data_IF_410422587363
#
_entry.id   IF_410422587363
#
_cell.length_a   1.000
_cell.length_b   1.000
_cell.length_c   1.000
_cell.angle_alpha   90.00
_cell.angle_beta   90.00
_cell.angle_gamma   90.00
#
_symmetry.space_group_name_H-M   'P 1'
#
loop_
_entity.id
_entity.type
_entity.pdbx_description
1 polymer ?
#
# COMPACT_ATOMS: atom_id res chain seq x y z
N UNK A 1 -4.25 -18.09 -6.34
CA UNK A 1 -3.20 -18.20 -7.09
C UNK A 1 -2.78 -16.33 -7.50
N UNK A 2 -1.49 -16.52 -7.79
CA UNK A 2 -1.29 -15.01 -8.05
C UNK A 2 -0.96 -15.07 -9.73
N UNK A 3 -1.52 -13.62 -9.75
CA UNK A 3 -0.98 -13.29 -11.60
C UNK A 3 -0.16 -12.04 -11.63
N UNK A 4 0.59 -12.33 -12.57
CA UNK A 4 1.92 -11.26 -12.28
C UNK A 4 1.69 -10.46 -13.80
N UNK A 5 1.81 -9.25 -14.13
CA UNK A 5 2.22 -8.76 -15.39
C UNK A 5 3.46 -7.70 -14.99
N UNK A 6 3.72 -7.09 -15.90
CA UNK A 6 4.71 -5.82 -16.49
C UNK A 6 4.78 -5.33 -15.26
N UNK A 7 3.84 -4.71 -14.54
CA UNK A 7 3.58 -3.11 -13.82
C UNK A 7 3.20 -4.19 -12.35
N UNK A 8 2.04 -5.01 -12.44
CA UNK A 8 1.61 -5.69 -11.49
C UNK A 8 1.59 -6.99 -11.14
N UNK A 9 1.51 -7.11 -9.68
CA UNK A 9 0.99 -8.40 -9.15
C UNK A 9 0.12 -8.99 -8.29
N UNK A 10 -0.99 -9.48 -8.61
CA UNK A 10 -2.28 -8.89 -8.73
C UNK A 10 -2.27 -10.59 -7.33
N UNK A 11 -2.21 -10.72 -6.06
CA UNK A 11 -2.66 -11.60 -5.25
C UNK A 11 -4.03 -12.04 -4.82
N UNK A 12 -4.09 -13.91 -4.21
CA UNK A 12 -5.35 -13.97 -3.96
C UNK A 12 -5.78 -13.26 -2.73
N UNK A 13 -6.72 -12.56 -2.79
CA UNK A 13 -7.44 -11.44 -1.98
C UNK A 13 -7.26 -12.48 -0.71
N UNK A 14 -7.77 -13.77 -0.66
CA UNK A 14 -7.57 -14.61 0.69
C UNK A 14 -6.30 -14.28 1.93
N UNK A 15 -5.09 -14.41 0.66
CA UNK A 15 -3.92 -14.02 1.66
C UNK A 15 -4.21 -12.60 2.60
N UNK A 16 -4.76 -11.46 2.52
CA UNK A 16 -4.93 -10.34 3.28
C UNK A 16 -6.20 -10.95 4.35
N UNK A 17 -6.64 -11.79 4.07
CA UNK A 17 -7.76 -12.16 4.99
C UNK A 17 -7.47 -12.73 6.28
N UNK A 18 -6.34 -13.79 5.98
CA UNK A 18 -5.81 -15.29 7.10
C UNK A 18 -4.54 -14.93 7.34
N UNK A 19 -4.32 -14.86 8.86
CA UNK A 19 -3.05 -15.07 9.33
C UNK A 19 -2.22 -16.05 8.83
N UNK A 20 -2.83 -16.89 7.93
CA UNK A 20 -2.18 -18.62 7.45
C UNK A 20 -1.27 -18.38 6.45
N UNK A 21 -2.22 -17.16 5.07
CA UNK A 21 -1.53 -16.92 3.83
C UNK A 21 -0.92 -15.72 3.79
N UNK A 22 -0.93 -14.79 5.27
CA UNK A 22 0.00 -13.44 5.12
C UNK A 22 1.29 -13.57 5.11
N UNK A 23 2.47 -14.76 4.99
CA UNK A 23 3.43 -15.30 4.76
C UNK A 23 3.69 -15.20 3.19
N UNK A 24 2.83 -15.85 2.78
CA UNK A 24 2.63 -15.43 1.09
C UNK A 24 2.56 -14.13 0.77
N UNK A 25 1.61 -13.62 1.30
CA UNK A 25 1.57 -11.84 0.57
C UNK A 25 3.05 -11.33 1.24
N UNK A 26 3.76 -11.34 2.48
CA UNK A 26 5.00 -10.54 2.82
C UNK A 26 6.07 -10.90 1.48
N UNK A 27 5.61 -12.40 1.06
CA UNK A 27 6.84 -12.79 -0.17
C UNK A 27 6.65 -12.31 -1.13
N UNK A 28 5.44 -12.04 -1.56
CA UNK A 28 4.78 -11.49 -3.42
C UNK A 28 5.62 -10.19 -2.81
N UNK A 29 5.43 -9.24 -1.46
CA UNK A 29 5.55 -7.82 -0.75
C UNK A 29 7.42 -7.65 -1.62
N UNK A 30 8.06 -8.54 -1.92
CA UNK A 30 9.40 -8.39 -1.46
C UNK A 30 9.89 -8.16 -3.21
N UNK A 31 9.12 -8.35 -4.44
CA UNK A 31 8.76 -8.21 -5.50
C UNK A 31 8.46 -7.20 -6.06
N UNK A 32 7.77 -6.78 -5.10
CA UNK A 32 6.71 -5.40 -5.48
C UNK A 32 7.71 -3.96 -4.98
N UNK A 33 7.07 -2.55 -5.53
CA UNK A 33 7.74 -1.54 -4.62
C UNK A 33 6.65 -0.83 -3.60
N UNK A 34 5.59 -1.26 -4.02
CA UNK A 34 4.51 -0.89 -3.44
C UNK A 34 3.56 -2.00 -2.96
N UNK A 35 2.83 -2.00 -2.19
CA UNK A 35 1.76 -3.12 -1.70
C UNK A 35 0.47 -1.95 -1.19
N UNK A 36 -0.42 -2.28 -2.52
CA UNK A 36 -1.71 -2.24 -2.21
C UNK A 36 -2.96 -2.76 -1.48
N UNK A 37 -3.84 -2.57 -0.92
CA UNK A 37 -5.18 -3.43 -0.33
C UNK A 37 -6.15 -2.22 -1.30
N UNK A 38 -6.98 -3.23 -1.97
CA UNK A 38 -7.71 -2.61 -2.96
C UNK A 38 -9.04 -2.88 -1.91
N UNK A 39 -10.17 -2.16 -1.85
CA UNK A 39 -11.56 -2.63 -1.54
C UNK A 39 -12.76 -1.82 -1.66
N UNK A 40 -13.66 -2.29 -2.20
CA UNK A 40 -15.08 -1.36 -2.53
C UNK A 40 -15.77 -0.97 -1.22
N UNK A 41 -16.18 0.13 -1.72
CA UNK A 41 -16.75 1.49 -0.48
C UNK A 41 -17.88 0.78 -0.14
N UNK A 42 -18.70 -0.28 -0.80
CA UNK A 42 -19.80 -0.65 -0.52
C UNK A 42 -19.93 -2.66 -0.15
N UNK A 43 -18.86 -3.05 0.12
CA UNK A 43 -18.30 -3.98 0.88
C UNK A 43 -18.74 -4.15 2.67
N UNK A 44 -19.83 -4.60 2.91
CA UNK A 44 -19.63 -4.51 4.02
C UNK A 44 -18.77 -5.15 4.90
N UNK A 45 -18.09 -6.02 4.85
CA UNK A 45 -17.10 -6.87 5.46
C UNK A 45 -15.62 -6.40 5.41
N UNK A 46 -15.09 -6.17 6.77
CA UNK A 46 -13.45 -5.95 6.61
C UNK A 46 -12.70 -6.96 6.23
N UNK A 47 -12.38 -6.88 5.17
CA UNK A 47 -11.19 -8.10 4.79
C UNK A 47 -10.25 -8.12 4.95
N UNK A 48 -9.40 -6.93 5.58
CA UNK A 48 -7.87 -7.06 6.31
C UNK A 48 -8.16 -6.73 7.55
N UNK A 49 -6.97 -8.17 7.99
CA UNK A 49 -6.92 -7.97 9.70
C UNK A 49 -6.01 -6.60 10.06
N UNK A 50 -5.79 -6.53 11.21
CA UNK A 50 -5.39 -4.99 12.10
C UNK A 50 -3.57 -5.73 11.99
N UNK A 51 -2.83 -5.03 11.79
CA UNK A 51 -1.12 -5.29 11.81
C UNK A 51 -0.96 -6.02 10.72
N UNK A 52 -1.88 -5.95 9.03
CA UNK A 52 -0.82 -6.51 7.90
C UNK A 52 0.04 -5.67 7.46
N UNK A 53 0.50 -4.67 8.10
CA UNK A 53 1.29 -3.67 7.71
C UNK A 53 2.97 -4.63 8.28
N UNK A 54 3.01 -4.85 9.69
CA UNK A 54 4.23 -5.77 10.23
C UNK A 54 4.68 -6.72 9.58
N UNK A 55 4.13 -7.49 8.58
CA UNK A 55 4.95 -8.20 7.55
C UNK A 55 5.44 -7.47 6.38
N UNK A 56 4.49 -6.55 6.16
CA UNK A 56 5.01 -5.55 4.77
C UNK A 56 6.43 -4.25 5.04
N UNK A 57 7.49 -4.56 4.45
CA UNK A 57 8.83 -3.77 4.57
C UNK A 57 8.40 -3.01 3.39
N UNK A 58 7.20 -2.77 2.05
CA UNK A 58 7.09 -1.80 1.38
C UNK A 58 6.06 -0.92 1.94
N UNK A 59 6.33 0.49 0.87
CA UNK A 59 4.77 1.26 1.08
C UNK A 59 3.49 0.90 0.94
N UNK A 60 2.66 0.91 2.18
CA UNK A 60 1.11 0.21 2.10
C UNK A 60 0.58 1.15 2.19
N UNK A 61 -0.08 1.13 0.84
CA UNK A 61 -1.55 2.10 0.54
C UNK A 61 -2.71 1.16 0.44
N UNK A 62 -3.95 2.40 0.62
CA UNK A 62 -5.18 1.59 0.40
C UNK A 62 -5.61 1.78 -0.68
N UNK A 63 -6.31 1.44 -1.17
CA UNK A 63 -7.53 1.85 -2.55
C UNK A 63 -8.59 1.69 -2.16
N UNK A 64 -9.55 2.76 -2.20
CA UNK A 64 -11.22 2.20 -1.72
C UNK A 64 -11.88 2.75 -3.16
N UNK A 65 -12.83 1.55 -4.03
CA UNK A 65 -12.65 2.12 -5.02
C UNK A 65 -14.62 1.77 -5.14
N UNK A 66 -15.33 2.09 -5.78
CA UNK A 66 -16.80 2.14 -6.14
C UNK A 66 -17.22 3.36 -4.95
N UNK A 67 -16.98 4.60 -5.08
CA UNK A 67 -17.36 5.71 -4.07
C UNK A 67 -18.46 6.15 -4.57
N UNK A 68 -18.97 5.97 -5.18
CA UNK A 68 -20.46 6.74 -5.81
C UNK A 68 -21.77 5.49 -6.08
N UNK A 69 -21.29 4.16 -5.51
CA UNK A 69 -22.08 3.17 -5.05
C UNK A 69 -23.12 4.23 -3.99
N UNK A 70 -24.96 3.58 -4.23
CA UNK A 70 -25.40 4.15 -3.41
C UNK A 70 -25.37 3.39 -1.94
N UNK A 71 -24.53 2.28 -1.56
CA UNK A 71 -24.46 1.69 -0.21
C UNK A 71 -22.88 2.14 -0.30
N UNK A 72 -22.35 3.04 -0.89
CA UNK A 72 -21.01 2.83 0.03
C UNK A 72 -20.40 3.78 1.42
N UNK A 73 -19.64 3.25 1.70
CA UNK A 73 -19.77 3.57 3.69
C UNK A 73 -18.13 4.01 3.46
N UNK A 74 -17.68 5.53 2.67
CA UNK A 74 -16.23 5.49 2.65
C UNK A 74 -15.55 5.64 3.86
N UNK A 75 -16.30 6.04 4.93
CA UNK A 75 -15.39 6.54 6.48
C UNK A 75 -15.27 4.90 6.94
N UNK A 76 -16.20 4.36 7.00
CA UNK A 76 -15.74 2.90 7.61
C UNK A 76 -14.87 2.07 6.55
N UNK A 77 -14.65 2.15 5.54
CA UNK A 77 -13.68 1.71 4.83
C UNK A 77 -12.47 2.19 5.42
N UNK A 78 -12.30 3.02 5.30
CA UNK A 78 -11.17 4.37 5.24
C UNK A 78 -10.27 3.75 6.47
N UNK A 79 -11.63 3.89 7.31
CA UNK A 79 -10.93 3.38 8.76
C UNK A 79 -10.10 1.74 9.17
N UNK A 80 -11.02 1.14 8.35
CA UNK A 80 -10.26 -0.07 7.88
C UNK A 80 -9.20 -0.32 7.56
N UNK A 81 -8.56 0.54 6.69
CA UNK A 81 -7.55 0.46 5.93
C UNK A 81 -6.56 1.19 6.93
N UNK A 82 -7.03 1.97 7.62
CA UNK A 82 -6.43 2.98 8.76
C UNK A 82 -5.52 1.58 9.89
N UNK A 83 -6.65 1.03 9.96
CA UNK A 83 -6.51 -0.40 11.37
C UNK A 83 -5.17 -1.05 10.32
N UNK A 84 -5.76 -1.58 9.29
CA UNK A 84 -4.12 -2.13 8.73
C UNK A 84 -3.14 -1.83 8.52
N UNK A 85 -2.73 -0.13 8.91
CA UNK A 85 -1.65 0.27 8.99
C UNK A 85 -1.02 0.86 7.20
N UNK A 86 -2.47 1.30 6.46
CA UNK A 86 -2.34 2.23 5.53
C UNK A 86 -1.85 3.68 5.56
N UNK A 87 -0.39 3.60 4.69
CA UNK A 87 0.21 5.26 5.27
C UNK A 87 -0.45 6.13 4.40
N UNK A 88 -1.04 5.52 2.82
CA UNK A 88 -1.90 6.71 2.18
C UNK A 88 -3.53 5.78 1.82
N UNK A 89 -4.37 6.60 1.78
CA UNK A 89 -5.28 5.99 1.11
C UNK A 89 -5.84 7.05 0.23
N UNK A 90 -6.61 6.33 -1.14
CA UNK A 90 -6.69 6.88 -2.26
C UNK A 90 -8.18 6.05 -2.46
N UNK A 91 -9.14 7.51 -2.95
CA UNK A 91 -10.57 6.67 -3.05
C UNK A 91 -10.43 7.29 -4.21
N UNK A 92 -11.18 6.64 -5.30
CA UNK A 92 -10.83 6.44 -6.93
C UNK A 92 -12.60 6.09 -7.48
N UNK A 93 -13.08 6.70 -8.51
CA UNK A 93 -13.72 6.34 -8.84
C UNK A 93 -13.59 5.73 -10.23
N UNK A 94 -13.47 4.65 -11.03
CA UNK A 94 -12.86 3.98 -12.32
C UNK A 94 -13.75 4.63 -13.34
N UNK A 95 -14.83 4.87 -12.86
CA UNK A 95 -16.08 5.25 -14.08
C UNK A 95 -15.96 6.58 -14.78
N UNK A 96 -15.59 7.66 -13.52
CA UNK A 96 -15.28 8.88 -14.18
C UNK A 96 -13.83 9.45 -13.99
N UNK A 97 -12.98 8.58 -13.65
CA UNK A 97 -11.47 8.47 -13.29
C UNK A 97 -11.34 10.06 -12.21
N UNK A 98 -12.16 9.97 -10.97
CA UNK A 98 -12.01 10.93 -10.19
C UNK A 98 -11.13 10.45 -9.11
N UNK A 99 -10.34 10.75 -8.63
CA UNK A 99 -9.30 10.54 -7.49
C UNK A 99 -7.65 9.68 -8.01
N UNK A 100 -8.43 8.98 -9.63
CA UNK A 100 -6.94 8.20 -10.24
C UNK A 100 -5.98 9.08 -10.53
N UNK A 101 -5.93 10.03 -10.78
CA UNK A 101 -4.94 11.19 -11.41
C UNK A 101 -4.07 11.43 -9.91
N UNK A 102 -4.59 11.55 -9.20
CA UNK A 102 -3.82 11.52 -7.66
C UNK A 102 -3.38 10.34 -7.08
N UNK A 103 -3.84 8.80 -7.67
CA UNK A 103 -2.78 8.03 -7.36
C UNK A 103 -1.50 7.49 -8.10
N UNK A 104 -2.05 7.92 -9.41
CA UNK A 104 -0.67 7.77 -10.29
C UNK A 104 0.02 8.92 -10.40
N UNK A 105 -0.33 10.45 -10.09
CA UNK A 105 0.91 11.09 -9.64
C UNK A 105 1.57 10.39 -7.71
N UNK A 106 0.98 10.05 -7.25
CA UNK A 106 2.00 9.22 -6.10
C UNK A 106 2.57 8.55 -6.58
N UNK A 107 2.16 7.52 -7.19
CA UNK A 107 3.04 5.95 -7.68
C UNK A 107 4.03 6.48 -8.73
N UNK A 108 3.98 7.23 -9.83
CA UNK A 108 5.36 7.78 -10.58
C UNK A 108 5.61 9.35 -10.30
N UNK A 109 5.56 9.77 -9.32
CA UNK A 109 6.15 11.11 -9.14
C UNK A 109 6.60 11.03 -7.75
N UNK A 110 5.61 11.25 -6.76
CA UNK A 110 5.76 11.20 -5.02
C UNK A 110 6.96 10.12 -4.85
N UNK A 111 6.74 8.90 -4.86
CA UNK A 111 7.17 7.63 -4.49
C UNK A 111 9.01 7.63 -4.80
N UNK A 112 8.82 8.01 -5.97
CA UNK A 112 10.30 7.67 -6.54
C UNK A 112 11.63 8.86 -6.10
N UNK A 113 10.63 10.16 -6.00
CA UNK A 113 11.30 11.21 -5.34
C UNK A 113 11.50 11.09 -4.41
N UNK A 114 10.71 10.38 -3.32
CA UNK A 114 11.01 10.29 -1.66
C UNK A 114 12.15 8.87 -1.68
N UNK A 115 12.18 7.91 -2.67
CA UNK A 115 12.98 6.92 -2.64
C UNK A 115 14.44 7.73 -3.70
N UNK A 116 14.30 8.77 -3.81
CA UNK A 116 15.86 9.71 -4.20
C UNK A 116 16.16 9.95 -3.01
N UNK A 117 15.23 10.54 -2.40
CA UNK A 117 15.99 11.61 -1.50
C UNK A 117 16.27 10.54 -0.03
N UNK A 118 15.92 9.28 0.14
CA UNK A 118 16.11 8.59 1.50
C UNK A 118 17.66 7.89 0.80
N UNK A 119 17.89 7.49 -0.94
CA UNK A 119 19.02 6.83 -0.71
C UNK A 119 20.25 7.49 -1.08
N UNK A 120 19.87 8.99 -0.80
CA UNK A 120 21.01 10.04 -0.60
C UNK A 120 21.17 10.22 0.76
N UNK A 121 20.20 10.38 1.27
CA UNK A 121 20.52 10.38 2.73
C UNK A 121 21.47 9.13 3.37
N UNK A 122 20.89 7.79 3.06
CA UNK A 122 21.86 6.44 3.63
C UNK A 122 23.25 7.10 2.87
N UNK A 123 23.18 7.50 1.66
CA UNK A 123 24.68 7.26 1.11
C UNK A 123 25.22 8.59 1.94
N UNK A 124 24.89 9.74 2.89
CA UNK A 124 25.52 10.94 3.34
C UNK A 124 26.18 10.00 4.51
N UNK A 125 25.36 8.83 4.98
CA UNK A 125 25.81 8.31 6.36
C UNK A 125 26.91 7.13 6.12
N UNK A 126 26.96 6.67 4.65
CA UNK A 126 28.01 5.82 4.25
C UNK A 126 27.28 4.64 4.22
N UNK A 127 26.24 4.69 4.19
CA UNK A 127 25.57 3.54 3.68
C UNK A 127 24.74 3.01 2.68
N UNK A 128 24.63 1.32 2.67
CA UNK A 128 23.64 1.52 1.66
C UNK A 128 22.75 1.31 0.68
N UNK A 129 21.80 1.64 0.01
CA UNK A 129 20.01 1.34 -0.03
C UNK A 129 19.58 0.07 0.73
N UNK A 130 20.64 -0.63 0.96
CA UNK A 130 19.75 -2.19 1.97
C UNK A 130 20.20 -2.17 3.15
N UNK A 131 20.99 -1.28 3.62
CA UNK A 131 20.89 -1.32 5.24
C UNK A 131 20.41 -0.06 5.88
N UNK A 132 19.49 -0.88 7.05
CA UNK A 132 18.90 -0.05 7.82
C UNK A 132 19.34 0.94 8.31
N UNK A 133 18.57 2.12 9.02
CA UNK A 133 19.33 3.37 9.56
C UNK A 133 19.75 2.70 10.86
N UNK A 134 20.77 3.51 11.20
CA UNK A 134 21.24 3.18 12.73
C UNK A 134 20.40 3.57 13.85
N UNK A 135 20.60 3.23 15.23
CA UNK A 135 19.62 3.57 16.42
C UNK A 135 19.89 5.02 16.08
N UNK A 136 18.38 5.09 16.52
CA UNK A 136 18.19 7.15 16.90
C UNK A 136 18.61 7.93 15.64
N UNK A 137 18.76 6.95 14.51
CA UNK A 137 18.71 8.24 13.61
C UNK A 137 17.23 7.41 12.47
N UNK A 138 16.68 8.85 12.10
CA UNK A 138 15.43 8.92 11.46
C UNK A 138 16.07 9.96 9.90
N UNK A 139 14.43 9.96 9.34
CA UNK A 139 15.10 10.61 8.01
C UNK A 139 14.70 11.87 8.03
N UNK A 140 14.95 12.89 7.52
CA UNK A 140 14.68 14.46 7.84
C UNK A 140 13.04 14.35 7.37
N UNK A 141 12.58 14.96 7.80
CA UNK A 141 10.93 15.48 7.48
C UNK A 141 11.24 16.46 6.38
#
# INVERSE_FOLDING_TARGET
YTNTDDDTIDSPGEYAESKHFSVGLACFSFEADVVALVQAADEPYNLFGPGGRAFILRPYIGIITKVDSPHANVPMVRQWMVNAGCERIFEVNNVTREGLDELIAYLEEDLPKLWMEEAKFKQSLGLNEWDPLPDGVSYPE
#
